data_IF_162052453998
#
_entry.id   IF_162052453998
#
_cell.length_a   1.000
_cell.length_b   1.000
_cell.length_c   1.000
_cell.angle_alpha   90.00
_cell.angle_beta   90.00
_cell.angle_gamma   90.00
#
_symmetry.space_group_name_H-M   'P 1'
#
loop_
_entity.id
_entity.type
_entity.pdbx_description
1 polymer ?
#
# COMPACT_ATOMS: atom_id res chain seq x y z
N UNK A 1 6.70 -0.79 0.78
CA UNK A 1 6.89 -0.49 2.66
C UNK A 1 6.88 1.31 2.10
N UNK A 2 8.21 1.98 1.29
CA UNK A 2 8.41 3.24 1.18
C UNK A 2 7.20 3.60 0.48
N UNK A 3 6.94 3.35 -0.61
CA UNK A 3 5.90 3.52 -1.61
C UNK A 3 4.55 3.79 -1.34
N UNK A 4 4.28 2.51 -0.64
CA UNK A 4 3.00 2.67 0.51
C UNK A 4 2.64 3.56 1.36
N UNK A 5 3.83 3.54 1.69
CA UNK A 5 3.49 4.46 3.32
C UNK A 5 3.84 6.31 2.95
N UNK A 6 4.25 6.67 1.42
CA UNK A 6 4.08 7.18 0.22
C UNK A 6 2.62 8.06 0.21
N UNK A 7 2.13 7.23 -0.42
CA UNK A 7 1.18 7.32 -0.84
C UNK A 7 -0.23 7.14 0.13
N UNK A 8 0.15 6.78 1.45
CA UNK A 8 -0.48 6.68 2.59
C UNK A 8 -0.89 7.73 3.25
N UNK A 9 0.42 8.45 3.36
CA UNK A 9 0.45 9.76 3.92
C UNK A 9 -0.29 10.74 3.35
N UNK A 10 0.50 10.89 2.19
CA UNK A 10 0.09 11.62 1.03
C UNK A 10 -1.42 12.01 1.05
N UNK A 11 -2.02 10.83 0.91
CA UNK A 11 -4.15 10.86 0.56
C UNK A 11 -4.40 10.93 2.17
N UNK A 12 -4.06 10.56 3.25
CA UNK A 12 -4.54 10.62 4.43
C UNK A 12 -4.86 12.04 5.16
N UNK A 13 -3.91 12.96 4.87
CA UNK A 13 -3.59 14.27 5.04
C UNK A 13 -4.26 15.02 3.97
N UNK A 14 -4.26 15.01 2.76
CA UNK A 14 -5.29 15.75 2.14
C UNK A 14 -6.84 15.09 1.78
N UNK A 15 -7.22 13.93 2.41
CA UNK A 15 -8.32 13.03 1.76
C UNK A 15 -9.79 13.90 2.39
N UNK A 16 -9.63 14.99 3.34
CA UNK A 16 -10.87 15.73 3.18
C UNK A 16 -10.97 17.33 2.68
N UNK A 17 -9.88 17.38 2.62
CA UNK A 17 -9.70 18.76 1.29
C UNK A 17 -9.92 18.00 -0.31
N UNK A 18 -9.13 17.21 -0.64
CA UNK A 18 -9.44 16.30 -1.68
C UNK A 18 -11.29 16.12 -2.50
N UNK A 19 -11.90 15.69 -0.96
CA UNK A 19 -13.15 15.71 -1.66
C UNK A 19 -13.83 16.83 -2.14
N UNK A 20 -13.56 18.15 -1.51
CA UNK A 20 -14.28 19.31 -1.23
C UNK A 20 -13.45 19.83 -2.98
N UNK A 21 -12.40 19.89 -3.39
CA UNK A 21 -12.04 20.21 -4.40
C UNK A 21 -12.18 19.14 -5.57
N UNK A 22 -12.73 18.10 -5.58
CA UNK A 22 -13.28 17.36 -6.69
C UNK A 22 -14.87 17.36 -6.88
N UNK A 23 -15.45 18.63 -6.16
CA UNK A 23 -16.26 18.77 -6.30
C UNK A 23 -17.35 18.25 -5.41
N UNK A 24 -17.19 17.28 -4.72
CA UNK A 24 -18.13 16.79 -3.33
C UNK A 24 -19.13 17.33 -2.57
N UNK A 25 -18.55 18.70 -2.45
CA UNK A 25 -19.03 19.50 -1.35
C UNK A 25 -19.01 19.51 0.24
N UNK A 26 -20.45 19.58 0.91
CA UNK A 26 -20.39 18.90 2.44
C UNK A 26 -20.75 17.15 2.49
N UNK A 27 -20.86 16.37 0.93
CA UNK A 27 -21.31 15.55 1.18
C UNK A 27 -19.86 14.49 0.84
N UNK A 28 -19.04 15.24 0.71
CA UNK A 28 -17.37 14.65 0.79
C UNK A 28 -16.58 14.50 2.35
N UNK A 29 -17.25 15.49 2.97
CA UNK A 29 -16.50 15.63 4.65
C UNK A 29 -17.25 13.96 5.14
N UNK A 30 -18.65 13.88 4.90
CA UNK A 30 -19.33 12.87 5.48
C UNK A 30 -18.75 11.14 4.80
N UNK A 31 -18.54 11.50 4.13
CA UNK A 31 -17.84 10.39 3.13
C UNK A 31 -16.59 9.75 3.45
N UNK A 32 -15.58 10.58 3.74
CA UNK A 32 -14.35 10.55 4.58
C UNK A 32 -14.64 10.07 5.85
N UNK A 33 -15.51 9.83 6.74
CA UNK A 33 -15.57 9.61 8.08
C UNK A 33 -16.04 7.84 8.01
N UNK A 34 -16.04 7.00 6.94
CA UNK A 34 -16.32 6.39 6.60
C UNK A 34 -14.79 5.31 6.07
N UNK A 35 -13.56 5.79 6.39
CA UNK A 35 -12.25 5.70 6.36
C UNK A 35 -11.94 4.89 7.35
N UNK A 36 -12.34 5.35 9.04
CA UNK A 36 -11.68 5.02 10.10
C UNK A 36 -12.52 3.38 10.31
N UNK A 37 -14.23 3.25 10.10
CA UNK A 37 -15.01 2.31 10.21
C UNK A 37 -14.12 0.98 8.77
N UNK A 38 -14.10 1.41 7.22
CA UNK A 38 -13.30 0.76 6.29
C UNK A 38 -11.80 0.01 7.02
N UNK A 39 -11.51 0.75 7.69
CA UNK A 39 -9.64 0.42 8.02
C UNK A 39 -10.03 -0.60 9.29
N UNK A 40 -10.84 -0.59 10.09
CA UNK A 40 -11.00 -1.39 11.21
C UNK A 40 -11.78 -2.71 10.50
N UNK A 41 -12.49 -2.90 9.59
CA UNK A 41 -13.19 -3.95 8.57
C UNK A 41 -12.32 -4.45 8.17
N UNK A 42 -11.17 -4.21 7.55
CA UNK A 42 -9.91 -4.71 7.42
C UNK A 42 -9.18 -5.97 8.30
N UNK A 43 -9.09 -5.01 9.32
CA UNK A 43 -8.16 -5.94 10.33
C UNK A 43 -9.42 -6.98 10.52
N UNK A 44 -10.48 -6.99 10.96
CA UNK A 44 -11.37 -7.93 11.42
C UNK A 44 -11.76 -9.18 10.19
N UNK A 45 -11.69 -8.49 9.09
CA UNK A 45 -11.89 -9.37 8.18
C UNK A 45 -10.29 -10.53 7.71
N UNK A 46 -9.27 -9.68 8.15
CA UNK A 46 -8.24 -10.20 8.01
C UNK A 46 -7.98 -10.82 9.09
N UNK A 47 -8.67 -11.09 10.33
CA UNK A 47 -8.08 -11.59 11.92
C UNK A 47 -9.11 -13.06 11.61
N UNK A 48 -10.51 -12.94 10.79
CA UNK A 48 -11.33 -14.08 10.69
C UNK A 48 -10.77 -14.72 9.81
N UNK A 49 -10.32 -14.32 8.26
CA UNK A 49 -9.89 -14.69 7.29
C UNK A 49 -8.44 -15.28 6.57
N UNK A 50 -7.66 -14.47 7.30
CA UNK A 50 -6.05 -13.97 6.82
C UNK A 50 -5.36 -15.13 7.24
N UNK A 51 -5.42 -16.08 8.12
CA UNK A 51 -4.58 -17.13 8.70
C UNK A 51 -4.25 -17.72 7.76
N UNK A 52 -5.47 -17.91 6.29
CA UNK A 52 -5.42 -18.59 5.34
C UNK A 52 -4.10 -18.26 4.15
N UNK A 53 -3.92 -17.11 4.26
CA UNK A 53 -2.89 -16.21 3.14
C UNK A 53 -1.78 -15.77 3.49
N UNK A 54 -0.65 -15.67 2.75
CA UNK A 54 0.87 -15.54 3.02
C UNK A 54 0.92 -13.92 2.86
N UNK A 55 1.51 -13.52 3.87
CA UNK A 55 1.77 -12.26 4.32
C UNK A 55 2.13 -11.66 2.79
N UNK A 56 3.28 -11.61 1.85
CA UNK A 56 3.07 -11.62 0.82
C UNK A 56 1.96 -11.12 -0.06
N UNK A 57 0.81 -12.21 0.11
CA UNK A 57 0.01 -11.16 -0.97
C UNK A 57 -1.07 -10.91 -0.14
N UNK A 58 -0.63 -10.57 0.81
CA UNK A 58 -1.65 -9.97 1.73
C UNK A 58 -0.81 -8.05 1.34
N UNK A 59 -0.14 -7.97 0.98
CA UNK A 59 0.76 -6.61 0.95
C UNK A 59 1.09 -6.33 -0.89
N UNK A 60 0.23 -7.26 -1.23
CA UNK A 60 0.08 -6.91 -2.82
C UNK A 60 -1.16 -6.59 -2.62
N UNK A 61 -2.46 -7.40 -2.50
CA UNK A 61 -3.61 -6.73 -2.00
C UNK A 61 -4.35 -5.30 -1.32
N UNK A 62 -3.35 -5.64 -0.23
CA UNK A 62 -3.37 -3.98 0.49
C UNK A 62 -2.92 -2.79 -0.36
N UNK A 63 -1.33 -2.56 -1.02
CA UNK A 63 -0.88 -1.99 -1.41
C UNK A 63 -1.73 -1.82 -3.31
N UNK A 64 -2.60 -2.51 -4.08
CA UNK A 64 -3.45 -2.72 -4.46
C UNK A 64 -4.85 -1.73 -4.56
N UNK A 65 -5.48 -2.32 -3.58
CA UNK A 65 -6.70 -1.30 -2.91
C UNK A 65 -6.25 0.10 -3.02
N UNK A 66 -4.90 1.05 -2.54
CA UNK A 66 -4.96 2.37 -2.63
C UNK A 66 -4.94 2.82 -3.74
N UNK A 67 -4.26 2.48 -4.71
CA UNK A 67 -4.42 3.28 -6.35
C UNK A 67 -5.27 3.09 -6.45
N UNK A 68 -6.09 1.57 -6.65
CA UNK A 68 -7.29 1.24 -7.13
C UNK A 68 -8.35 2.09 -6.48
N UNK A 69 -8.83 2.71 -5.39
CA UNK A 69 -9.03 3.82 -4.43
C UNK A 69 -9.11 5.09 -5.33
N UNK A 70 -7.87 5.43 -5.79
CA UNK A 70 -7.96 6.86 -6.52
C UNK A 70 -8.15 6.43 -7.63
N UNK A 71 -7.52 5.84 -8.38
CA UNK A 71 -8.50 5.57 -9.63
C UNK A 71 -9.85 5.40 -9.53
N UNK A 72 -10.87 5.20 -9.11
CA UNK A 72 -12.08 5.10 -8.62
C UNK A 72 -12.88 6.12 -8.26
N UNK A 73 -12.56 6.97 -7.34
CA UNK A 73 -12.17 8.57 -7.18
C UNK A 73 -12.49 9.60 -8.20
N UNK A 74 -11.08 9.02 -9.18
CA UNK A 74 -10.79 10.07 -10.40
C UNK A 74 -12.01 9.78 -11.94
N UNK A 75 -12.23 8.52 -11.52
CA UNK A 75 -12.97 8.37 -13.14
C UNK A 75 -14.71 8.12 -12.73
N UNK A 76 -14.83 8.98 -11.55
CA UNK A 76 -16.30 8.80 -10.82
C UNK A 76 -16.62 9.90 -10.50
N UNK A 77 -15.50 11.25 -10.35
CA UNK A 77 -15.83 12.74 -9.34
C UNK A 77 -16.82 13.25 -10.74
N UNK A 78 -17.47 13.82 -10.03
CA UNK A 78 -17.87 14.10 -8.63
C UNK A 78 -18.90 13.06 -7.94
N UNK A 79 -19.10 11.89 -8.55
CA UNK A 79 -19.87 10.96 -7.81
C UNK A 79 -19.63 10.96 -6.44
N UNK A 80 -20.83 10.56 -5.54
CA UNK A 80 -20.95 10.58 -4.03
C UNK A 80 -20.74 9.13 -4.00
N UNK A 81 -20.89 8.68 -4.94
CA UNK A 81 -20.82 6.80 -4.67
C UNK A 81 -19.64 6.26 -4.49
N UNK A 82 -18.52 7.37 -6.61
CA UNK A 82 -17.46 6.84 -6.44
C UNK A 82 -16.24 7.27 -5.36
N UNK A 83 -16.62 8.46 -4.14
CA UNK A 83 -15.92 8.79 -3.30
C UNK A 83 -16.34 7.81 -2.35
N UNK A 84 -17.55 7.04 -1.79
CA UNK A 84 -17.64 6.38 -0.82
C UNK A 84 -17.04 4.67 -1.03
N UNK A 85 -16.90 4.43 -2.39
CA UNK A 85 -16.46 3.45 -3.07
C UNK A 85 -14.55 3.64 -2.72
N UNK A 86 -13.90 4.74 -3.05
CA UNK A 86 -12.48 4.90 -2.80
C UNK A 86 -12.47 4.77 -1.45
N UNK A 87 -12.88 6.00 -0.59
CA UNK A 87 -13.28 5.65 1.02
C UNK A 87 -13.19 4.18 1.55
N UNK A 88 -13.91 3.28 0.92
CA UNK A 88 -13.56 2.09 1.14
C UNK A 88 -12.68 1.41 1.18
N UNK A 89 -11.93 1.30 -0.31
CA UNK A 89 -11.20 1.08 -0.76
C UNK A 89 -9.82 1.25 0.02
N UNK A 90 -9.67 2.65 0.06
CA UNK A 90 -8.14 2.85 0.64
C UNK A 90 -8.23 2.80 2.30
N UNK A 91 -9.20 2.81 3.02
CA UNK A 91 -9.25 2.85 4.17
C UNK A 91 -9.15 1.07 4.48
N UNK A 92 -9.71 -0.25 3.93
CA UNK A 92 -9.23 -1.46 3.42
C UNK A 92 -7.80 -1.91 3.38
N UNK A 93 -6.84 -1.11 2.39
CA UNK A 93 -5.68 -1.24 1.75
C UNK A 93 -5.02 -0.60 3.35
N UNK A 94 -5.47 0.46 3.80
CA UNK A 94 -4.75 1.25 5.00
C UNK A 94 -4.76 -0.06 6.37
N UNK A 95 -6.05 -0.56 6.12
CA UNK A 95 -6.16 -1.70 7.62
C UNK A 95 -5.00 -2.80 7.25
N UNK A 96 -4.52 -3.28 5.82
CA UNK A 96 -3.84 -4.15 5.26
C UNK A 96 -2.13 -4.02 5.73
N UNK A 97 -1.79 -2.52 5.14
CA UNK A 97 -1.00 -1.77 5.02
C UNK A 97 -0.03 -1.97 6.37
N UNK A 98 -1.11 -1.52 7.63
CA UNK A 98 -0.85 -1.66 9.07
C UNK A 98 -0.38 -3.57 9.26
N UNK A 99 -1.02 -4.36 9.10
CA UNK A 99 -0.73 -5.53 9.92
C UNK A 99 0.26 -6.42 8.73
N UNK A 100 0.23 -5.78 7.58
CA UNK A 100 1.51 -5.72 6.18
C UNK A 100 2.83 -5.35 7.30
N UNK A 101 2.72 -4.32 7.43
CA UNK A 101 3.71 -3.31 7.87
C UNK A 101 4.66 -3.79 9.02
N UNK A 102 3.78 -4.72 10.11
CA UNK A 102 4.51 -5.69 11.27
C UNK A 102 4.69 -7.01 11.15
N UNK A 103 4.45 -7.89 10.02
CA UNK A 103 4.35 -8.84 9.69
C UNK A 103 5.12 -9.49 8.65
N UNK A 104 4.85 -8.71 7.58
CA UNK A 104 6.05 -9.08 6.33
C UNK A 104 7.60 -8.74 6.33
N UNK A 105 8.03 -7.72 7.11
CA UNK A 105 9.22 -7.96 7.47
C UNK A 105 10.01 -8.77 8.05
N UNK A 106 9.54 -9.79 9.12
CA UNK A 106 9.62 -10.43 9.95
C UNK A 106 9.92 -12.22 8.98
N UNK A 107 8.63 -12.29 7.84
CA UNK A 107 8.65 -13.08 7.13
C UNK A 107 9.55 -13.02 6.10
N UNK A 108 10.24 -11.63 5.51
CA UNK A 108 10.80 -11.50 4.25
C UNK A 108 12.91 -11.64 5.47
N UNK A 109 13.10 -11.23 6.21
CA UNK A 109 14.47 -10.59 6.47
C UNK A 109 14.79 -12.10 7.90
N UNK A 110 13.66 -12.34 7.99
CA UNK A 110 14.18 -13.98 9.64
C UNK A 110 14.37 -13.48 10.12
N UNK A 111 14.72 -14.43 11.04
CA UNK A 111 14.72 -13.73 12.63
C UNK A 111 16.66 -12.80 12.65
N UNK A 112 17.24 -13.42 11.36
CA UNK A 112 18.64 -13.13 12.24
C UNK A 112 18.82 -11.40 11.41
N UNK A 113 19.28 -10.79 11.94
CA UNK A 113 19.22 -9.39 12.22
C UNK A 113 18.56 -8.75 11.29
N UNK A 114 17.13 -8.64 12.11
CA UNK A 114 15.87 -8.59 12.14
C UNK A 114 15.90 -7.11 12.40
N UNK A 115 16.40 -6.27 13.41
CA UNK A 115 16.02 -5.63 14.18
C UNK A 115 17.03 -4.12 13.22
N UNK A 116 17.87 -4.53 12.98
CA UNK A 116 18.60 -3.77 11.87
C UNK A 116 18.05 -3.61 10.78
N UNK A 117 17.41 -5.13 9.83
CA UNK A 117 16.69 -4.72 8.24
C UNK A 117 15.19 -3.95 8.98
N UNK A 118 14.65 -4.18 9.62
CA UNK A 118 13.21 -3.58 10.21
C UNK A 118 13.26 -2.07 10.24
N UNK A 119 14.70 -1.78 10.80
CA UNK A 119 15.11 -0.25 11.29
C UNK A 119 15.56 0.24 9.77
N UNK A 120 15.90 0.43 8.72
CA UNK A 120 16.35 0.22 7.85
C UNK A 120 14.42 0.61 6.85
N UNK A 121 14.29 -0.17 6.82
CA UNK A 121 12.88 -0.05 6.02
C UNK A 121 12.03 0.72 6.39
N UNK A 122 11.85 0.75 8.14
CA UNK A 122 10.96 1.35 8.64
C UNK A 122 11.29 2.96 8.40
N UNK A 123 12.58 3.20 8.77
CA UNK A 123 13.32 4.56 8.56
C UNK A 123 13.12 5.35 7.28
N UNK A 124 13.13 4.53 6.32
CA UNK A 124 12.97 4.05 4.46
C UNK A 124 11.02 4.89 4.51
N UNK A 125 10.28 4.09 5.28
CA UNK A 125 9.10 4.52 4.79
C UNK A 125 8.41 5.92 5.71
N UNK A 126 9.21 6.00 6.62
CA UNK A 126 8.98 7.36 7.62
C UNK A 126 9.53 8.57 6.90
N UNK A 127 10.91 8.68 6.65
CA UNK A 127 10.84 9.87 5.21
C UNK A 127 9.84 9.86 4.77
N UNK A 128 9.71 8.96 3.75
CA UNK A 128 9.04 8.77 2.65
C UNK A 128 7.77 9.20 2.99
N UNK A 129 6.79 8.89 4.12
CA UNK A 129 5.75 9.64 4.48
C UNK A 129 5.74 10.47 4.65
N UNK A 130 6.71 11.19 5.67
CA UNK A 130 6.92 12.36 6.20
C UNK A 130 6.86 13.58 5.11
N UNK A 131 7.97 13.36 3.88
CA UNK A 131 7.61 14.24 2.96
C UNK A 131 6.46 14.39 1.89
N UNK A 132 5.89 12.85 1.78
CA UNK A 132 4.52 12.68 0.93
C UNK A 132 3.43 13.76 1.21
N UNK A 133 3.03 14.41 1.88
CA UNK A 133 2.12 15.63 1.68
C UNK A 133 2.36 16.44 1.35
N UNK A 134 3.91 17.10 1.43
CA UNK A 134 4.43 18.14 0.84
C UNK A 134 4.49 17.86 -0.80
N UNK A 135 4.98 17.13 -0.94
CA UNK A 135 5.14 16.30 -2.50
C UNK A 135 3.88 16.16 -2.99
N UNK A 136 2.87 16.02 -2.44
CA UNK A 136 1.47 15.89 -3.33
C UNK A 136 0.99 17.73 -3.45
N UNK A 137 1.44 18.32 -2.06
CA UNK A 137 0.43 19.30 -2.20
C UNK A 137 1.35 20.83 -3.42
N UNK A 138 2.62 20.38 -3.07
CA UNK A 138 3.29 21.03 -4.35
C UNK A 138 2.96 20.84 -5.59
N UNK A 139 2.63 19.06 -6.00
CA UNK A 139 2.05 18.72 -7.22
C UNK A 139 0.93 19.50 -7.22
N UNK A 140 -0.09 19.21 -6.67
CA UNK A 140 -1.66 19.89 -6.66
C UNK A 140 -1.32 21.30 -6.75
N UNK A 141 -0.41 22.03 -6.25
CA UNK A 141 -0.25 23.69 -6.67
C UNK A 141 0.22 23.95 -7.89
N UNK A 142 0.64 22.96 -8.60
CA UNK A 142 1.68 22.76 -9.62
C UNK A 142 1.08 22.87 -11.03
N UNK A 143 0.38 21.74 -10.60
CA UNK A 143 -0.81 20.60 -12.03
C UNK A 143 -1.52 20.64 -11.86
N UNK A 144 -2.53 20.81 -10.97
CA UNK A 144 -3.67 20.95 -10.32
C UNK A 144 -3.98 19.82 -9.49
N UNK A 145 -5.07 19.01 -9.27
CA UNK A 145 -5.55 18.15 -8.42
C UNK A 145 -5.64 16.79 -8.73
N UNK A 146 -6.25 16.81 -9.75
CA UNK A 146 -6.37 15.55 -10.93
C UNK A 146 -4.91 14.67 -11.13
N UNK A 147 -4.33 15.68 -11.90
CA UNK A 147 -3.06 15.27 -12.13
C UNK A 147 -2.00 14.55 -11.22
N UNK A 148 -2.31 15.16 -10.20
CA UNK A 148 -1.29 14.63 -9.27
C UNK A 148 -1.62 13.52 -8.56
N UNK A 149 -3.03 13.58 -8.32
CA UNK A 149 -3.43 12.37 -7.89
C UNK A 149 -3.46 11.01 -9.18
N UNK A 150 -3.60 11.13 -10.17
CA UNK A 150 -2.99 10.52 -11.37
C UNK A 150 -1.83 9.88 -11.04
N UNK A 151 -0.96 10.61 -11.11
CA UNK A 151 0.51 10.55 -10.44
C UNK A 151 0.71 9.96 -9.39
N UNK A 152 0.02 10.44 -8.05
CA UNK A 152 -0.15 9.01 -6.95
C UNK A 152 -0.71 7.81 -7.39
N UNK A 153 -1.62 7.75 -7.98
CA UNK A 153 -1.70 5.96 -8.24
C UNK A 153 -0.55 5.70 -9.18
N UNK A 154 -0.50 6.37 -9.86
CA UNK A 154 0.87 5.58 -10.76
C UNK A 154 2.14 4.96 -10.27
N UNK A 155 2.70 5.98 -9.23
CA UNK A 155 3.28 6.05 -7.72
C UNK A 155 2.69 4.58 -7.25
N UNK A 156 1.71 4.84 -7.09
CA UNK A 156 1.25 3.92 -6.19
C UNK A 156 1.28 1.94 -7.14
N UNK A 157 1.12 2.12 -8.22
CA UNK A 157 1.24 0.85 -8.82
C UNK A 157 2.71 0.35 -8.49
N UNK A 158 3.68 1.31 -9.03
CA UNK A 158 5.13 0.97 -8.67
C UNK A 158 5.12 0.16 -7.13
N UNK A 159 4.30 0.46 -5.96
CA UNK A 159 3.74 -0.41 -4.78
C UNK A 159 3.49 -1.56 -4.81
N UNK A 160 2.38 -2.19 -6.04
CA UNK A 160 2.34 -3.20 -6.44
C UNK A 160 3.21 -4.14 -7.19
N UNK A 161 3.79 -3.42 -8.10
CA UNK A 161 4.86 -4.02 -8.88
C UNK A 161 6.12 -4.53 -7.76
N UNK A 162 6.67 -3.84 -7.13
CA UNK A 162 7.42 -3.79 -5.96
C UNK A 162 7.09 -5.55 -5.03
N UNK A 163 5.93 -5.49 -4.46
CA UNK A 163 5.73 -6.41 -3.41
C UNK A 163 5.27 -7.56 -4.53
N UNK A 164 4.55 -7.35 -5.59
CA UNK A 164 4.23 -8.54 -6.51
C UNK A 164 6.09 -9.59 -7.18
N UNK A 165 6.77 -8.33 -7.25
CA UNK A 165 8.09 -8.77 -7.40
C UNK A 165 9.26 -9.66 -6.15
N UNK A 166 8.37 -9.64 -5.05
CA UNK A 166 8.71 -10.42 -4.09
C UNK A 166 8.19 -11.73 -3.93
N UNK A 167 6.92 -12.05 -4.51
CA UNK A 167 6.56 -13.16 -5.15
C UNK A 167 7.52 -13.74 -6.19
N UNK A 168 7.49 -13.03 -7.03
CA UNK A 168 7.80 -13.91 -7.95
C UNK A 168 9.45 -14.11 -7.39
N UNK A 169 10.20 -13.80 -7.24
CA UNK A 169 11.97 -13.87 -6.30
C UNK A 169 11.55 -15.03 -5.52
N UNK A 170 10.77 -15.48 -4.74
CA UNK A 170 10.58 -16.31 -3.61
C UNK A 170 9.98 -17.97 -4.15
N UNK A 171 9.80 -17.79 -5.27
CA UNK A 171 8.98 -18.96 -6.04
C UNK A 171 9.90 -19.53 -6.49
N UNK A 172 11.29 -18.47 -6.80
CA UNK A 172 12.64 -20.13 -7.46
C UNK A 172 12.32 -21.02 -6.60
N UNK A 173 12.42 -22.24 -6.68
CA UNK A 173 13.59 -22.93 -6.09
C UNK A 173 15.11 -22.48 -6.10
N UNK A 174 15.61 -23.11 -4.98
CA UNK A 174 17.16 -22.78 -5.60
C UNK A 174 17.71 -24.34 -6.17
N UNK A 175 18.15 -24.04 -7.50
CA UNK A 175 18.57 -25.13 -8.41
C UNK A 175 19.99 -25.59 -7.68
N UNK A 176 20.19 -25.58 -6.28
CA UNK A 176 21.48 -26.26 -6.01
C UNK A 176 21.70 -27.30 -6.57
N UNK A 177 22.68 -27.19 -7.72
CA UNK A 177 23.64 -28.44 -8.66
C UNK A 177 24.39 -28.62 -7.16
N UNK A 178 24.16 -29.43 -6.51
CA UNK A 178 24.87 -30.61 -6.13
C UNK A 178 25.94 -31.26 -7.03
N UNK A 179 26.94 -31.01 -7.35
CA UNK A 179 27.79 -31.78 -7.58
C UNK A 179 28.41 -32.94 -7.30
N UNK A 180 27.66 -33.91 -7.57
CA UNK A 180 27.55 -35.50 -6.56
C UNK A 180 29.50 -35.67 -6.79
N UNK A 181 30.16 -35.89 -5.91
CA UNK A 181 31.40 -36.02 -5.18
C UNK A 181 30.99 -38.21 -5.76
N UNK A 182 31.88 -38.16 -7.01
CA UNK A 182 31.74 -39.32 -7.66
C UNK A 182 32.89 -40.27 -6.06
N UNK A 183 32.17 -40.74 -4.96
CA UNK A 183 33.07 -42.12 -4.63
C UNK A 183 33.39 -42.88 -5.63
N UNK A 184 34.19 -42.90 -6.43
CA UNK A 184 34.37 -44.56 -6.77
C UNK A 184 35.66 -44.35 -8.24
N UNK A 185 36.77 -44.27 -7.80
CA UNK A 185 37.58 -45.02 -8.47
C UNK A 185 39.28 -45.24 -8.08
N UNK A 186 39.31 -45.93 -6.94
CA UNK A 186 40.01 -47.61 -7.55
C UNK A 186 41.32 -47.01 -7.30
#
# INVERSE_FOLDING_TARGET
FAIEGFVLSSILVHMVPLTTALGLGSAGLVVTTLFGPSQVASRLINMLFGGRLAQTWLAVIGATLLPLGLVVLLATTPSVAGAIAFVILFGLGSGLASIVGGTLPLELFGRERYGARLGWVTAARQFSSALAPFALAMAMAGMGVQPSLWLAAAVGMLGILAFSAIILIRRQPLEVAIPLVNANSS
#
